data_IF_104696417317
#
_entry.id   IF_104696417317
#
_cell.length_a   1.000
_cell.length_b   1.000
_cell.length_c   1.000
_cell.angle_alpha   90.00
_cell.angle_beta   90.00
_cell.angle_gamma   90.00
#
_symmetry.space_group_name_H-M   'P 1'
#
loop_
_entity.id
_entity.type
_entity.pdbx_description
1 polymer ?
#
# COMPACT_ATOMS: atom_id res chain seq x y z
N UNK A 1 -5.83 -27.01 2.89
CA UNK A 1 -5.50 -25.57 3.54
C UNK A 1 -4.26 -24.52 2.78
N UNK A 2 -4.57 -23.80 1.76
CA UNK A 2 -3.58 -22.81 1.70
C UNK A 2 -2.90 -22.54 2.80
N UNK A 3 -1.00 -22.96 3.15
CA UNK A 3 -0.31 -22.32 4.11
C UNK A 3 0.12 -21.27 4.49
N UNK A 4 -0.48 -20.40 5.18
CA UNK A 4 -0.37 -18.86 5.84
C UNK A 4 1.36 -18.96 5.83
N UNK A 5 1.51 -18.16 5.03
CA UNK A 5 2.80 -17.38 5.03
C UNK A 5 3.38 -16.61 5.94
N UNK A 6 4.07 -16.66 7.08
CA UNK A 6 4.85 -15.29 8.17
C UNK A 6 6.29 -15.13 7.80
N UNK A 7 6.45 -13.90 7.20
CA UNK A 7 7.45 -13.11 6.89
C UNK A 7 8.00 -12.20 8.62
N UNK A 8 9.20 -12.20 8.70
CA UNK A 8 9.48 -11.00 9.96
C UNK A 8 10.00 -10.11 8.73
N UNK A 9 9.48 -8.64 9.37
CA UNK A 9 9.84 -7.58 9.04
C UNK A 9 11.08 -7.29 9.51
N UNK A 10 12.18 -6.62 8.23
CA UNK A 10 13.57 -6.07 8.90
C UNK A 10 13.27 -5.02 8.61
N UNK A 11 13.09 -3.68 9.52
CA UNK A 11 12.45 -2.43 10.16
C UNK A 11 13.79 -1.85 10.18
N UNK A 12 14.32 -1.12 9.06
CA UNK A 12 15.73 -0.09 9.43
C UNK A 12 15.11 1.00 9.89
N UNK A 13 16.11 1.42 11.09
CA UNK A 13 15.93 2.97 11.97
C UNK A 13 15.56 3.79 11.56
N UNK A 14 15.99 4.73 10.13
CA UNK A 14 15.28 5.54 9.33
C UNK A 14 13.88 5.46 9.01
N UNK A 15 13.10 4.30 8.78
CA UNK A 15 12.03 4.09 8.28
C UNK A 15 10.73 4.56 9.95
N UNK A 16 11.54 3.84 11.29
CA UNK A 16 10.35 4.06 12.14
C UNK A 16 10.26 5.49 12.75
N UNK A 17 11.27 6.45 12.59
CA UNK A 17 11.76 7.81 12.39
C UNK A 17 10.39 8.21 11.63
N UNK A 18 9.97 8.41 10.53
CA UNK A 18 9.23 8.48 9.19
C UNK A 18 7.47 8.24 9.40
N UNK A 19 8.04 6.72 9.91
CA UNK A 19 5.97 6.53 10.68
C UNK A 19 6.07 7.59 11.65
N UNK A 20 6.91 7.56 12.74
CA UNK A 20 6.54 8.72 13.96
C UNK A 20 6.13 10.38 13.67
N UNK A 21 6.82 10.33 12.45
CA UNK A 21 6.65 12.07 11.59
C UNK A 21 5.29 12.20 10.76
N UNK A 22 4.73 11.40 10.50
CA UNK A 22 3.95 11.03 9.32
C UNK A 22 2.82 11.83 10.10
N UNK A 23 2.06 12.89 9.75
CA UNK A 23 0.27 13.18 9.97
C UNK A 23 -0.49 11.71 9.09
N UNK A 24 -2.30 11.75 9.58
CA UNK A 24 -3.19 10.97 9.23
C UNK A 24 -3.40 11.09 8.01
N UNK A 25 -3.39 12.29 7.49
CA UNK A 25 -3.54 13.06 5.94
C UNK A 25 -3.04 12.81 5.03
N UNK A 26 -1.22 12.74 5.29
CA UNK A 26 -0.26 12.33 4.75
C UNK A 26 -0.53 10.86 4.36
N UNK A 27 -0.10 10.19 5.29
CA UNK A 27 -0.41 8.88 4.78
C UNK A 27 -1.91 8.57 4.16
N UNK A 28 -2.97 9.33 4.12
CA UNK A 28 -4.36 8.96 3.28
C UNK A 28 -3.82 9.46 1.73
N UNK A 29 -3.43 10.71 1.68
CA UNK A 29 -2.84 11.34 0.40
C UNK A 29 -1.59 9.80 -0.08
N UNK A 30 -0.74 9.73 0.95
CA UNK A 30 0.01 8.15 -0.17
C UNK A 30 -0.83 7.29 -0.40
N UNK A 31 -1.57 6.45 0.40
CA UNK A 31 -2.49 5.35 0.01
C UNK A 31 -3.25 5.53 -1.29
N UNK A 32 -3.73 7.17 -1.34
CA UNK A 32 -4.65 7.12 -2.60
C UNK A 32 -3.50 6.97 -3.74
N UNK A 33 -2.34 8.19 -3.52
CA UNK A 33 -1.15 7.97 -4.80
C UNK A 33 -0.81 6.76 -5.29
N UNK A 34 -0.51 5.63 -4.53
CA UNK A 34 -0.42 4.12 -4.29
C UNK A 34 -1.32 3.80 -5.18
N UNK A 35 -2.71 3.97 -4.88
CA UNK A 35 -4.02 3.18 -5.75
C UNK A 35 -4.02 3.74 -7.39
N UNK A 36 -3.34 5.04 -7.84
CA UNK A 36 -3.64 5.67 -8.79
C UNK A 36 -2.13 5.08 -9.44
N UNK A 37 -1.24 4.79 -9.08
CA UNK A 37 0.31 4.09 -9.32
C UNK A 37 -0.02 2.82 -9.99
N UNK A 38 -1.08 2.11 -9.25
CA UNK A 38 -1.83 1.08 -9.66
C UNK A 38 -3.24 1.24 -10.73
N UNK A 39 -2.81 2.56 -11.21
CA UNK A 39 -3.98 2.91 -12.03
C UNK A 39 -5.23 2.63 -12.48
N UNK A 40 -5.45 3.03 -11.06
CA UNK A 40 -6.68 2.93 -10.75
C UNK A 40 -7.85 4.16 -10.82
N UNK A 41 -9.11 3.85 -11.30
CA UNK A 41 -9.58 5.56 -11.72
C UNK A 41 -10.73 5.45 -11.19
N UNK A 42 -11.14 4.41 -9.57
CA UNK A 42 -11.51 5.20 -8.88
C UNK A 42 -11.45 4.94 -7.13
N UNK A 43 -10.81 5.64 -6.32
CA UNK A 43 -10.44 5.86 -4.90
C UNK A 43 -11.41 5.79 -4.53
N UNK A 44 -11.85 5.03 -3.36
CA UNK A 44 -12.73 5.33 -2.39
C UNK A 44 -11.90 5.71 -0.77
N UNK A 45 -12.38 6.27 -0.09
CA UNK A 45 -11.60 6.40 1.42
C UNK A 45 -13.23 6.66 2.18
N UNK A 46 -13.97 5.57 3.07
CA UNK A 46 -14.34 5.36 3.54
C UNK A 46 -14.10 4.96 5.68
N UNK A 47 -14.72 5.45 6.43
CA UNK A 47 -14.59 5.36 7.85
C UNK A 47 -15.53 4.84 8.27
N UNK A 48 -15.45 4.12 9.19
CA UNK A 48 -16.31 3.48 10.47
C UNK A 48 -16.21 4.34 11.32
N UNK A 49 -16.99 4.50 12.06
CA UNK A 49 -17.24 5.60 13.13
C UNK A 49 -17.32 4.75 14.40
N UNK A 50 -17.28 4.40 15.30
CA UNK A 50 -17.90 3.67 16.89
C UNK A 50 -17.95 4.75 17.99
N UNK A 51 -18.18 4.88 18.97
CA UNK A 51 -18.39 5.20 19.84
C UNK A 51 -17.76 6.24 20.70
N UNK A 52 -16.78 6.01 20.31
CA UNK A 52 -15.22 6.23 20.69
C UNK A 52 -14.51 7.06 20.21
N UNK A 53 -14.78 7.23 18.30
CA UNK A 53 -13.93 7.41 17.29
C UNK A 53 -13.90 6.97 16.27
N UNK A 54 -13.15 7.19 15.36
CA UNK A 54 -12.64 6.26 14.13
C UNK A 54 -12.17 4.79 14.74
N UNK A 55 -12.99 3.80 14.04
CA UNK A 55 -12.57 2.43 14.42
C UNK A 55 -11.81 2.08 13.01
N UNK A 56 -12.25 2.12 12.18
CA UNK A 56 -11.59 1.89 10.65
C UNK A 56 -11.74 3.25 9.78
N UNK A 57 -10.72 3.03 8.93
CA UNK A 57 -10.39 3.25 7.58
C UNK A 57 -9.85 2.25 6.90
N UNK A 58 -11.08 2.83 5.85
CA UNK A 58 -10.78 1.85 4.57
C UNK A 58 -10.68 2.58 3.25
N UNK A 59 -9.23 2.38 2.47
CA UNK A 59 -8.81 2.67 1.53
C UNK A 59 -9.21 1.34 0.30
N UNK A 60 -10.19 1.85 -0.87
CA UNK A 60 -10.21 0.81 -1.68
C UNK A 60 -9.79 1.28 -3.37
N UNK A 61 -9.35 0.58 -4.32
CA UNK A 61 -9.46 0.98 -5.54
C UNK A 61 -10.16 0.27 -6.60
N UNK A 62 -9.91 0.65 -7.59
CA UNK A 62 -10.11 -0.60 -8.95
C UNK A 62 -8.79 -0.71 -9.55
N UNK A 63 -7.76 -0.66 -8.87
CA UNK A 63 -6.66 -0.68 -9.42
C UNK A 63 -6.45 -2.16 -10.15
N UNK A 64 -5.21 -2.28 -10.79
CA UNK A 64 -4.52 -3.57 -11.07
C UNK A 64 -4.35 -4.49 -9.94
N UNK A 65 -4.30 -4.33 -8.95
CA UNK A 65 -3.68 -5.07 -7.40
C UNK A 65 -2.35 -5.03 -7.67
N UNK A 66 -1.84 -6.47 -6.64
CA UNK A 66 -0.74 -6.84 -6.78
C UNK A 66 -0.39 -8.75 -7.12
N UNK A 67 0.55 -8.73 -7.80
CA UNK A 67 0.30 -10.23 -7.61
C UNK A 67 1.02 -11.36 -6.79
N UNK A 68 0.86 -11.91 -6.26
CA UNK A 68 1.08 -13.09 -5.43
C UNK A 68 2.87 -12.94 -5.61
N UNK A 69 3.44 -13.17 -6.85
CA UNK A 69 4.86 -13.27 -6.67
C UNK A 69 5.44 -11.63 -6.25
N UNK A 70 5.02 -10.73 -6.26
CA UNK A 70 5.23 -9.54 -6.27
C UNK A 70 5.14 -8.83 -4.70
N UNK A 71 3.93 -9.19 -3.81
CA UNK A 71 3.77 -9.33 -2.89
C UNK A 71 4.52 -9.68 -2.05
N UNK A 72 5.37 -10.68 -1.88
CA UNK A 72 6.55 -11.25 -0.53
C UNK A 72 7.86 -9.60 -1.03
N UNK A 73 7.75 -9.24 -2.10
CA UNK A 73 8.81 -8.81 -2.11
C UNK A 73 8.49 -7.36 -1.55
N UNK A 74 7.71 -6.65 -1.65
CA UNK A 74 6.83 -5.80 -1.54
C UNK A 74 6.54 -5.31 -0.17
N UNK A 75 6.01 -6.49 0.49
CA UNK A 75 5.78 -6.01 1.86
C UNK A 75 6.88 -6.85 2.97
N UNK A 76 7.54 -7.80 2.16
CA UNK A 76 9.04 -7.73 3.35
C UNK A 76 10.13 -6.84 3.23
N UNK A 77 10.48 -6.33 2.48
CA UNK A 77 11.68 -5.19 1.87
C UNK A 77 11.31 -4.21 1.83
N UNK A 78 11.68 -3.55 3.27
CA UNK A 78 11.87 -2.25 3.51
C UNK A 78 12.58 -1.11 2.73
N UNK A 79 12.10 -0.45 1.32
CA UNK A 79 12.61 0.52 0.86
C UNK A 79 13.38 -0.34 -0.74
N UNK A 80 13.69 0.12 -1.39
CA UNK A 80 14.47 -0.14 -2.68
C UNK A 80 13.33 -0.48 -3.64
N UNK A 81 12.94 1.16 -4.76
CA UNK A 81 12.06 0.64 -5.07
C UNK A 81 12.22 -0.26 -6.87
N UNK A 82 11.35 -1.07 -7.03
CA UNK A 82 11.41 -1.83 -8.00
C UNK A 82 10.93 -0.65 -9.34
N UNK A 83 10.48 0.56 -8.55
CA UNK A 83 9.97 1.68 -9.25
C UNK A 83 11.27 2.34 -9.86
N UNK A 84 12.65 2.39 -9.43
CA UNK A 84 13.36 3.19 -9.99
C UNK A 84 14.09 3.62 -11.37
N UNK A 85 13.45 2.36 -12.24
CA UNK A 85 13.54 2.53 -13.30
C UNK A 85 12.20 2.85 -14.90
N UNK A 86 11.09 2.95 -13.88
CA UNK A 86 10.11 3.04 -14.64
C UNK A 86 9.42 4.55 -14.45
N UNK A 87 8.95 5.31 -15.23
CA UNK A 87 8.50 6.69 -15.00
C UNK A 87 6.87 6.83 -14.77
N UNK A 88 6.72 6.34 -15.48
CA UNK A 88 5.20 5.99 -16.42
C UNK A 88 4.75 4.48 -15.81
N UNK A 89 2.84 4.75 -15.25
CA UNK A 89 2.17 3.39 -15.06
C UNK A 89 1.89 3.18 -16.70
N UNK A 90 1.31 1.53 -16.78
CA UNK A 90 1.07 1.12 -18.02
C UNK A 90 -0.23 1.97 -18.77
N UNK A 91 -0.60 2.48 -18.23
CA UNK A 91 -1.77 3.49 -18.66
C UNK A 91 -1.28 4.98 -18.71
N UNK A 92 -0.25 5.41 -18.47
CA UNK A 92 0.82 6.25 -19.00
C UNK A 92 0.61 7.62 -18.28
N UNK A 93 0.69 7.23 -16.55
CA UNK A 93 0.27 8.14 -15.39
C UNK A 93 1.99 8.10 -15.03
N UNK A 94 2.41 9.53 -14.50
CA UNK A 94 3.48 9.28 -13.65
C UNK A 94 3.30 8.74 -12.56
N UNK A 95 4.31 7.77 -11.90
CA UNK A 95 4.71 7.01 -11.16
C UNK A 95 5.10 7.96 -9.75
N UNK A 96 3.90 7.90 -8.52
CA UNK A 96 4.04 8.74 -7.50
C UNK A 96 5.18 7.94 -6.75
N UNK A 97 5.84 7.83 -5.73
CA UNK A 97 6.27 7.30 -4.65
C UNK A 97 7.83 6.52 -5.06
N UNK A 98 9.04 7.28 -4.85
CA UNK A 98 10.09 6.71 -4.83
C UNK A 98 10.74 5.56 -4.12
N UNK A 99 10.02 5.57 -2.75
CA UNK A 99 10.83 5.07 -1.83
C UNK A 99 10.88 3.60 -1.07
N UNK A 100 9.33 2.98 -2.10
CA UNK A 100 8.65 1.73 -1.77
C UNK A 100 7.87 1.82 -0.20
N UNK A 101 8.11 2.83 0.55
CA UNK A 101 7.65 2.57 2.20
C UNK A 101 6.18 2.97 2.30
N UNK A 102 5.31 3.32 1.65
CA UNK A 102 3.78 3.80 1.86
C UNK A 102 3.36 2.60 2.22
N UNK A 103 3.53 1.41 1.91
CA UNK A 103 2.64 0.42 2.75
C UNK A 103 3.04 0.10 4.43
N UNK A 104 3.84 0.53 4.75
CA UNK A 104 4.04 0.81 6.34
C UNK A 104 3.38 2.19 6.81
N UNK A 105 3.87 3.03 6.64
CA UNK A 105 3.36 3.91 6.73
C UNK A 105 1.75 4.32 7.00
N UNK A 106 0.67 3.34 6.40
CA UNK A 106 -0.23 3.03 7.37
C UNK A 106 -0.11 2.06 8.76
N UNK A 107 0.55 2.01 9.35
CA UNK A 107 0.50 2.09 10.99
C UNK A 107 0.62 3.50 11.30
N UNK A 108 0.43 4.56 10.67
CA UNK A 108 0.21 5.83 11.55
C UNK A 108 -1.35 6.00 11.64
N UNK A 109 -2.22 5.23 11.04
CA UNK A 109 -3.39 5.86 10.68
C UNK A 109 -4.31 4.14 12.19
N UNK A 110 -3.57 2.65 12.16
CA UNK A 110 -3.84 2.60 13.23
C UNK A 110 -2.66 1.14 13.44
N UNK A 111 -3.11 0.67 14.63
CA UNK A 111 -2.26 -0.67 15.11
C UNK A 111 -2.18 -1.71 14.08
N UNK A 112 -3.48 -2.16 13.82
CA UNK A 112 -3.24 -2.90 12.82
C UNK A 112 -4.19 -2.67 11.16
N UNK A 113 -3.15 -3.15 10.44
CA UNK A 113 -3.25 -3.25 8.67
C UNK A 113 -3.37 -4.27 8.03
N UNK A 114 -4.73 -4.37 7.01
CA UNK A 114 -5.11 -5.52 6.49
C UNK A 114 -5.26 -5.12 5.07
N UNK A 115 -4.58 -6.24 4.32
CA UNK A 115 -4.15 -5.76 2.93
C UNK A 115 -5.31 -6.85 2.62
N UNK A 116 -6.48 -6.38 1.36
CA UNK A 116 -7.35 -7.45 0.81
C UNK A 116 -7.11 -6.67 -0.70
N UNK A 117 -6.63 -7.53 -1.51
CA UNK A 117 -5.84 -7.60 -3.10
C UNK A 117 -6.55 -8.84 -3.66
N UNK A 118 -6.79 -8.36 -4.70
CA UNK A 118 -7.35 -9.06 -5.63
C UNK A 118 -6.31 -8.33 -7.10
N UNK A 119 -5.82 -9.42 -8.09
CA UNK A 119 -5.22 -8.76 -9.45
C UNK A 119 -5.39 -10.20 -10.15
N UNK A 120 -4.91 -9.57 -11.53
CA UNK A 120 -5.33 -10.21 -12.80
C UNK A 120 -4.35 -10.60 -13.29
N UNK A 121 -3.67 -12.13 -12.91
CA UNK A 121 -2.94 -12.48 -14.23
C UNK A 121 -3.27 -12.20 -15.68
N UNK A 122 -2.21 -11.51 -16.69
CA UNK A 122 -2.72 -11.36 -18.06
C UNK A 122 -2.58 -13.36 -18.48
N UNK A 123 -3.81 -13.64 -18.44
CA UNK A 123 -3.58 -15.20 -19.68
C UNK A 123 -5.24 -15.74 -19.28
N UNK A 124 -5.51 -15.35 -18.22
CA UNK A 124 -7.29 -16.31 -17.75
C UNK A 124 -8.45 -15.59 -17.90
N UNK A 125 -8.93 -15.36 -18.94
CA UNK A 125 -10.02 -15.20 -19.20
C UNK A 125 -11.09 -15.92 -18.73
#
# INVERSE_FOLDING_TARGET
>A
MKIAKRYKVEVRKDHLSKVAASSAKTVLAELAWNSLDADARIVNVSFTVGTLGTERVIVSDDGTGISYKDAENLFVLLGGSWKATKQNTKSGRFLHGKEGEGQFKAFTLGRVVDWKITYSEEGNR
#
